data_IF_743502772285
#
_entry.id   IF_743502772285
#
_cell.length_a   1.000
_cell.length_b   1.000
_cell.length_c   1.000
_cell.angle_alpha   90.00
_cell.angle_beta   90.00
_cell.angle_gamma   90.00
#
_symmetry.space_group_name_H-M   'P 1'
#
loop_
_entity.id
_entity.type
_entity.pdbx_description
1 polymer ?
#
# COMPACT_ATOMS: atom_id res chain seq x y z
N UNK A 1 -8.61 11.46 65.64
CA UNK A 1 -8.31 10.27 65.06
C UNK A 1 -9.62 10.36 63.93
N UNK A 2 -8.86 10.64 63.10
CA UNK A 2 -9.64 10.32 61.32
C UNK A 2 -9.03 10.75 60.48
N UNK A 3 -8.48 9.53 59.64
CA UNK A 3 -8.24 9.53 58.46
C UNK A 3 -8.60 9.98 57.54
N UNK A 4 -8.04 11.22 56.34
CA UNK A 4 -8.65 11.21 55.09
C UNK A 4 -7.93 10.80 54.29
N UNK A 5 -8.33 9.71 53.37
CA UNK A 5 -7.15 8.66 52.57
C UNK A 5 -8.47 9.80 51.10
N UNK A 6 -7.11 10.51 50.29
CA UNK A 6 -7.60 10.50 48.86
C UNK A 6 -7.58 9.27 47.78
N UNK A 7 -8.24 8.65 47.70
CA UNK A 7 -8.42 7.85 46.15
C UNK A 7 -7.44 8.83 45.35
N UNK A 8 -6.29 8.51 44.93
CA UNK A 8 -6.18 8.66 43.78
C UNK A 8 -6.01 7.21 42.84
N UNK A 9 -7.48 7.35 42.20
CA UNK A 9 -7.16 6.22 40.50
C UNK A 9 -5.94 6.92 39.60
N UNK A 10 -5.04 5.98 39.31
CA UNK A 10 -4.45 5.76 37.96
C UNK A 10 -5.42 5.06 37.00
N UNK A 11 -6.19 5.90 36.52
CA UNK A 11 -6.62 6.39 34.81
C UNK A 11 -5.62 6.01 33.82
N UNK A 12 -4.74 5.82 34.26
CA UNK A 12 -3.47 6.10 33.08
C UNK A 12 -3.84 4.82 31.63
N UNK A 13 -4.88 5.55 30.91
CA UNK A 13 -5.40 5.34 29.93
C UNK A 13 -4.06 5.11 28.95
N UNK A 14 -3.01 4.22 29.12
CA UNK A 14 -1.89 3.65 28.55
C UNK A 14 -2.79 3.42 26.26
N UNK A 15 -2.82 4.45 26.06
CA UNK A 15 -2.69 4.42 24.53
C UNK A 15 -1.95 3.20 24.10
N UNK A 16 -3.13 2.69 23.41
CA UNK A 16 -2.13 1.30 23.00
C UNK A 16 -1.38 1.90 21.36
N UNK A 17 -0.08 1.88 21.52
CA UNK A 17 1.07 2.84 20.61
C UNK A 17 0.64 1.80 19.23
N UNK A 18 0.66 2.08 18.11
CA UNK A 18 0.27 1.40 16.91
C UNK A 18 1.49 0.52 16.73
N UNK A 19 1.82 -0.15 17.72
CA UNK A 19 3.23 -1.57 17.36
C UNK A 19 2.43 -2.10 15.44
N UNK A 20 3.48 -1.75 14.96
CA UNK A 20 3.45 -2.62 14.00
C UNK A 20 2.43 -2.04 12.60
N UNK A 21 2.81 -0.79 12.12
CA UNK A 21 1.87 0.34 10.91
C UNK A 21 2.52 0.37 10.22
N UNK A 22 4.09 0.09 9.73
CA UNK A 22 5.11 -0.09 8.65
C UNK A 22 4.98 -1.24 8.42
N UNK A 23 4.29 -2.08 7.54
CA UNK A 23 4.22 -3.36 6.53
C UNK A 23 5.95 -4.39 7.09
N UNK A 24 5.39 -5.21 7.21
CA UNK A 24 6.26 -6.38 7.71
C UNK A 24 5.68 -7.58 7.04
N UNK A 25 6.88 -8.20 6.70
CA UNK A 25 6.53 -9.08 5.76
C UNK A 25 7.64 -10.69 6.28
N UNK A 26 6.57 -11.74 6.19
CA UNK A 26 6.97 -13.20 6.93
C UNK A 26 6.63 -14.34 5.94
N UNK A 27 7.77 -15.43 5.71
CA UNK A 27 7.27 -16.76 4.98
C UNK A 27 7.50 -17.93 6.08
N UNK A 28 6.23 -18.08 6.07
CA UNK A 28 6.08 -19.46 7.44
C UNK A 28 6.41 -20.58 6.66
N UNK A 29 7.33 -21.14 7.77
CA UNK A 29 8.54 -22.55 7.09
C UNK A 29 7.59 -23.48 7.73
N UNK A 30 7.71 -23.54 8.99
CA UNK A 30 7.24 -24.08 10.41
C UNK A 30 6.38 -25.69 9.76
N UNK A 31 5.83 -25.30 9.13
CA UNK A 31 4.54 -26.42 8.36
C UNK A 31 4.17 -27.04 7.04
N UNK A 32 3.93 -28.47 7.29
CA UNK A 32 3.93 -28.46 5.76
C UNK A 32 2.31 -28.48 5.28
N UNK A 33 2.18 -27.28 4.30
CA UNK A 33 1.14 -27.07 4.27
C UNK A 33 0.24 -27.43 3.00
N UNK A 34 -0.68 -28.06 3.32
CA UNK A 34 -1.51 -29.60 2.74
C UNK A 34 -2.18 -28.20 1.61
N UNK A 35 -2.36 -27.39 1.84
CA UNK A 35 -3.78 -26.27 0.79
C UNK A 35 -3.09 -24.82 1.13
N UNK A 36 -3.60 -24.48 0.05
CA UNK A 36 -3.74 -22.64 0.26
C UNK A 36 -4.73 -22.12 1.40
N UNK A 37 -5.85 -22.76 1.60
CA UNK A 37 -6.27 -22.43 2.42
C UNK A 37 -6.19 -22.64 3.85
N UNK A 38 -5.44 -23.56 4.18
CA UNK A 38 -4.28 -23.94 5.03
C UNK A 38 -3.42 -23.12 5.53
N UNK A 39 -2.58 -22.43 4.42
CA UNK A 39 -1.59 -21.08 4.18
C UNK A 39 -2.31 -20.22 4.60
N UNK A 40 -3.09 -20.06 4.25
CA UNK A 40 -4.25 -18.66 4.17
C UNK A 40 -4.63 -18.42 5.80
N UNK A 41 -4.61 -19.67 6.69
CA UNK A 41 -5.47 -19.57 7.88
C UNK A 41 -4.04 -19.64 9.08
N UNK A 42 -3.14 -19.89 8.46
CA UNK A 42 -2.36 -19.60 9.09
C UNK A 42 -1.56 -18.11 9.36
N UNK A 43 -1.40 -17.87 8.49
CA UNK A 43 -1.11 -15.64 8.28
C UNK A 43 -2.29 -15.11 9.13
N UNK A 44 -3.62 -15.52 9.14
CA UNK A 44 -4.55 -14.96 9.85
C UNK A 44 -4.56 -15.52 11.27
N UNK A 45 -3.86 -16.33 11.62
CA UNK A 45 -3.48 -16.85 13.29
C UNK A 45 -2.60 -15.46 13.73
N UNK A 46 -1.57 -15.24 12.65
CA UNK A 46 -0.76 -14.08 13.39
C UNK A 46 -1.12 -12.90 13.28
N UNK A 47 -2.07 -12.73 12.93
CA UNK A 47 -2.96 -11.27 12.74
C UNK A 47 -2.13 -10.68 11.43
N UNK A 48 -1.95 -11.34 10.70
CA UNK A 48 -1.29 -11.24 9.51
C UNK A 48 -2.46 -11.63 8.12
N UNK A 49 -2.32 -10.83 7.11
CA UNK A 49 -3.15 -11.07 5.64
C UNK A 49 -1.93 -11.87 5.00
N UNK A 50 -1.91 -13.25 4.12
CA UNK A 50 -1.64 -13.29 2.79
C UNK A 50 -1.03 -11.72 1.93
N UNK A 51 0.32 -11.90 1.60
CA UNK A 51 0.90 -11.04 0.66
C UNK A 51 0.24 -10.13 -0.27
N UNK A 52 -0.12 -9.07 -0.40
CA UNK A 52 -0.82 -8.40 -1.54
C UNK A 52 0.25 -7.55 -2.01
N UNK A 53 0.17 -7.88 -3.33
CA UNK A 53 0.78 -6.87 -3.82
C UNK A 53 0.22 -5.46 -4.74
N UNK A 54 1.04 -4.64 -4.48
CA UNK A 54 -0.07 -3.08 -4.58
C UNK A 54 0.64 -2.41 -5.78
N UNK A 55 1.81 -2.77 -6.11
CA UNK A 55 2.50 -1.92 -7.96
C UNK A 55 3.65 -3.01 -7.61
N UNK A 56 4.52 -2.61 -8.93
CA UNK A 56 5.78 -3.49 -9.35
C UNK A 56 6.62 -3.32 -8.13
N UNK A 57 6.48 -1.98 -7.42
CA UNK A 57 7.78 -1.86 -6.56
C UNK A 57 7.48 -3.43 -5.39
N UNK A 58 6.33 -3.30 -4.85
CA UNK A 58 6.42 -5.01 -4.19
C UNK A 58 6.51 -5.78 -4.91
N UNK A 59 6.24 -6.16 -6.30
CA UNK A 59 6.49 -7.42 -7.00
C UNK A 59 7.97 -7.57 -6.85
N UNK A 60 8.93 -6.46 -6.95
CA UNK A 60 10.58 -6.65 -6.98
C UNK A 60 10.66 -6.63 -5.69
N UNK A 61 10.33 -6.15 -5.01
CA UNK A 61 10.59 -6.48 -2.99
C UNK A 61 10.56 -8.31 -3.06
N UNK A 62 9.45 -8.43 -3.12
CA UNK A 62 8.29 -9.99 -3.27
C UNK A 62 9.77 -10.94 -3.87
N UNK A 63 10.47 -10.81 -5.38
CA UNK A 63 11.19 -11.38 -6.06
C UNK A 63 12.61 -11.35 -5.31
N UNK A 64 13.37 -9.95 -4.66
CA UNK A 64 14.14 -10.15 -3.88
C UNK A 64 14.15 -10.76 -2.23
N UNK A 65 13.13 -10.56 -1.68
CA UNK A 65 12.68 -11.18 -0.43
C UNK A 65 12.82 -12.87 -0.52
N UNK A 66 12.33 -13.07 -1.68
CA UNK A 66 12.08 -15.11 -1.65
C UNK A 66 13.28 -15.47 -2.63
N UNK A 67 14.76 -14.45 -2.87
CA UNK A 67 15.88 -15.41 -3.07
C UNK A 67 16.26 -15.84 -1.86
N UNK A 68 16.53 -14.92 -0.40
CA UNK A 68 17.05 -15.83 0.57
C UNK A 68 16.00 -17.21 0.92
N UNK A 69 14.97 -17.89 0.17
CA UNK A 69 14.28 -19.01 0.33
C UNK A 69 15.18 -20.25 -0.38
N UNK A 70 16.25 -19.62 -1.18
CA UNK A 70 16.81 -21.06 -2.11
C UNK A 70 18.07 -21.10 -1.32
N UNK A 71 18.69 -20.38 -0.33
CA UNK A 71 19.74 -20.52 0.34
C UNK A 71 19.56 -21.24 1.86
N UNK A 72 17.71 -21.26 2.11
CA UNK A 72 17.61 -21.93 3.23
C UNK A 72 16.72 -23.80 2.39
N UNK A 73 16.86 -23.73 1.31
CA UNK A 73 16.53 -25.28 0.56
C UNK A 73 15.33 -24.91 0.05
N UNK A 74 14.34 -24.05 0.42
CA UNK A 74 13.20 -23.85 0.06
C UNK A 74 13.10 -23.56 -1.50
N UNK A 75 11.86 -23.70 -1.77
CA UNK A 75 11.02 -23.29 -2.65
C UNK A 75 10.71 -21.95 -3.04
N UNK A 76 11.71 -20.92 -3.92
CA UNK A 76 11.31 -19.28 -4.24
C UNK A 76 9.62 -19.07 -4.04
N UNK A 77 8.80 -19.98 -4.54
CA UNK A 77 7.52 -20.22 -4.72
C UNK A 77 6.51 -19.74 -3.68
N UNK A 78 5.98 -19.16 -3.58
CA UNK A 78 4.77 -18.75 -2.34
C UNK A 78 3.78 -18.62 -2.58
N UNK A 79 2.45 -18.61 -1.69
CA UNK A 79 1.08 -18.45 -1.94
C UNK A 79 1.16 -16.87 -1.57
N UNK A 80 0.09 -16.65 -2.45
CA UNK A 80 -0.04 -15.12 -2.48
C UNK A 80 -1.64 -14.92 -2.69
N UNK A 81 -1.74 -13.47 -1.76
CA UNK A 81 -3.11 -13.16 -0.71
C UNK A 81 -4.39 -12.91 -2.12
N UNK A 82 -4.06 -13.23 -3.50
CA UNK A 82 -4.85 -12.91 -4.69
C UNK A 82 -5.82 -14.04 -4.55
N UNK A 83 -6.82 -14.12 -4.53
CA UNK A 83 -8.44 -15.22 -4.52
C UNK A 83 -9.23 -15.33 -5.64
N UNK A 84 -10.03 -15.91 -6.40
CA UNK A 84 -10.99 -15.63 -7.22
C UNK A 84 -12.25 -15.84 -6.26
N UNK A 85 -13.33 -14.49 -6.60
CA UNK A 85 -14.32 -14.64 -5.95
C UNK A 85 -15.44 -15.01 -6.78
N UNK A 86 -15.39 -14.64 -8.25
CA UNK A 86 -16.57 -15.09 -9.47
C UNK A 86 -17.47 -13.65 -9.56
N UNK A 87 -17.68 -13.09 -8.47
CA UNK A 87 -18.18 -11.61 -8.81
C UNK A 87 -17.10 -10.66 -9.18
N UNK A 88 -17.54 -9.94 -10.63
CA UNK A 88 -16.27 -9.46 -11.48
C UNK A 88 -16.54 -7.94 -11.23
N UNK A 89 -18.05 -7.80 -10.77
CA UNK A 89 -18.95 -6.38 -10.78
C UNK A 89 -18.71 -5.79 -9.10
N UNK A 90 -17.96 -4.69 -8.69
CA UNK A 90 -17.90 -3.94 -7.02
C UNK A 90 -17.98 -2.32 -7.46
N UNK A 91 -19.17 -1.90 -6.69
CA UNK A 91 -18.78 -0.19 -6.37
C UNK A 91 -17.64 -0.58 -5.06
N UNK A 92 -16.81 0.69 -5.28
CA UNK A 92 -15.66 1.47 -4.29
C UNK A 92 -16.26 1.45 -2.90
N UNK A 93 -17.91 1.87 -2.60
CA UNK A 93 -18.55 1.23 -1.83
C UNK A 93 -18.76 0.09 -0.93
N UNK A 94 -18.64 -1.07 -1.72
CA UNK A 94 -18.88 -2.48 -1.22
C UNK A 94 -20.65 -2.57 -1.77
N UNK A 95 -21.31 -1.55 -2.21
CA UNK A 95 -22.72 -1.98 -2.32
C UNK A 95 -23.20 -2.63 -3.52
N UNK A 96 -23.68 -3.57 -3.79
CA UNK A 96 -24.06 -4.18 -4.91
C UNK A 96 -24.30 -3.56 -6.24
N UNK A 97 -23.66 -3.79 -7.07
CA UNK A 97 -24.20 -2.85 -8.69
C UNK A 97 -25.50 -4.07 -9.03
N UNK A 98 -26.62 -2.93 -8.64
CA UNK A 98 -28.03 -2.64 -9.56
C UNK A 98 -28.06 -2.19 -10.88
N UNK A 99 -26.99 -1.20 -10.92
CA UNK A 99 -27.33 -0.52 -12.26
C UNK A 99 -26.28 -0.51 -12.78
N UNK A 100 -26.29 -0.76 -14.30
CA UNK A 100 -25.08 -0.67 -15.60
C UNK A 100 -25.68 -0.17 -16.36
N UNK A 101 -24.66 0.67 -17.08
CA UNK A 101 -24.81 1.28 -18.52
C UNK A 101 -24.70 0.09 -19.30
N UNK A 102 -25.65 0.33 -20.58
CA UNK A 102 -25.48 -1.10 -22.09
C UNK A 102 -24.53 -1.29 -22.59
N UNK A 103 -23.73 -0.40 -22.30
CA UNK A 103 -22.50 -0.43 -23.02
C UNK A 103 -21.29 -1.20 -21.99
N UNK A 104 -21.35 -1.20 -20.67
CA UNK A 104 -20.33 -2.00 -19.94
C UNK A 104 -21.23 -3.44 -19.92
N UNK A 105 -20.22 -4.61 -20.25
CA UNK A 105 -20.70 -6.07 -19.93
C UNK A 105 -19.87 -6.35 -18.75
N UNK A 106 -20.43 -7.22 -18.09
CA UNK A 106 -19.91 -7.75 -16.96
C UNK A 106 -19.12 -9.04 -16.88
N UNK A 107 -18.89 -9.51 -18.60
CA UNK A 107 -18.36 -10.58 -18.67
C UNK A 107 -16.88 -9.94 -19.13
N UNK A 108 -16.01 -10.59 -18.25
CA UNK A 108 -14.61 -10.17 -18.11
C UNK A 108 -13.75 -11.62 -18.45
N UNK A 109 -12.29 -11.41 -19.03
CA UNK A 109 -11.62 -12.72 -18.96
C UNK A 109 -11.07 -12.18 -17.55
N UNK A 110 -10.75 -13.97 -16.68
CA UNK A 110 -10.39 -14.06 -15.61
C UNK A 110 -9.25 -12.96 -14.75
N UNK A 111 -8.31 -12.83 -15.90
CA UNK A 111 -6.92 -12.36 -15.12
C UNK A 111 -7.10 -10.94 -15.75
N UNK A 112 -7.72 -10.04 -16.08
CA UNK A 112 -8.30 -8.62 -16.52
C UNK A 112 -8.41 -7.82 -15.27
N UNK A 113 -8.32 -6.77 -14.93
CA UNK A 113 -8.67 -5.89 -14.00
C UNK A 113 -9.28 -4.53 -14.72
N UNK A 114 -10.21 -4.32 -14.86
CA UNK A 114 -10.69 -2.66 -15.57
C UNK A 114 -10.98 -1.58 -14.65
N UNK A 115 -11.30 -0.46 -14.54
CA UNK A 115 -11.54 0.35 -14.00
C UNK A 115 -12.48 1.29 -14.96
N UNK A 116 -14.14 1.57 -14.22
CA UNK A 116 -14.91 2.67 -15.19
C UNK A 116 -14.79 3.92 -15.41
N UNK A 117 -14.85 4.61 -16.16
CA UNK A 117 -14.70 6.31 -16.25
C UNK A 117 -15.62 6.77 -17.35
N UNK A 118 -16.07 7.83 -17.56
CA UNK A 118 -17.28 8.67 -18.03
C UNK A 118 -16.02 9.33 -18.83
N UNK A 119 -16.36 9.42 -20.30
CA UNK A 119 -15.42 9.65 -21.02
C UNK A 119 -16.87 10.24 -22.44
N UNK A 120 -16.75 11.24 -22.95
CA UNK A 120 -18.05 11.45 -23.87
C UNK A 120 -19.11 11.07 -23.65
N UNK A 121 -19.61 11.08 -22.67
CA UNK A 121 -20.64 11.25 -21.57
C UNK A 121 -21.38 9.56 -21.77
N UNK A 122 -20.18 9.11 -22.08
CA UNK A 122 -20.55 7.07 -22.20
C UNK A 122 -19.45 6.54 -20.80
N UNK A 123 -20.19 4.91 -20.07
CA UNK A 123 -19.30 5.10 -19.40
C UNK A 123 -18.29 3.97 -20.18
N UNK A 124 -17.00 3.61 -19.89
CA UNK A 124 -15.86 3.29 -20.74
C UNK A 124 -15.11 2.58 -19.32
N UNK A 125 -14.30 1.28 -19.96
CA UNK A 125 -13.41 0.22 -19.44
C UNK A 125 -12.12 0.88 -19.81
N UNK A 126 -11.51 1.07 -18.93
CA UNK A 126 -9.77 1.81 -18.85
C UNK A 126 -8.80 1.13 -17.92
N UNK A 127 -7.70 0.85 -18.10
CA UNK A 127 -6.86 0.07 -17.23
C UNK A 127 -6.83 0.85 -15.93
N UNK A 128 -6.74 0.18 -14.54
CA UNK A 128 -7.16 1.16 -13.40
C UNK A 128 -5.51 1.66 -13.45
N UNK A 129 -4.33 2.09 -13.79
CA UNK A 129 -3.47 2.78 -13.82
C UNK A 129 -3.63 4.11 -14.34
N UNK A 130 -4.76 3.94 -15.32
CA UNK A 130 -4.15 5.10 -16.33
C UNK A 130 -4.95 6.68 -15.00
N UNK A 131 -4.46 7.61 -15.88
CA UNK A 131 -4.50 8.33 -14.91
C UNK A 131 -5.66 9.65 -15.69
N UNK A 132 -6.66 9.82 -14.54
CA UNK A 132 -7.96 10.33 -15.23
C UNK A 132 -8.50 11.26 -13.78
N UNK A 133 -9.64 12.51 -14.24
CA UNK A 133 -10.22 13.32 -13.21
C UNK A 133 -11.08 12.12 -12.76
N UNK A 134 -11.80 12.56 -11.28
CA UNK A 134 -12.57 11.52 -10.92
C UNK A 134 -13.53 12.43 -9.85
N UNK A 135 -14.79 11.41 -9.70
CA UNK A 135 -15.46 12.17 -8.86
C UNK A 135 -16.17 11.34 -7.61
N UNK A 136 -15.92 12.61 -6.63
CA UNK A 136 -16.53 11.83 -5.45
C UNK A 136 -17.84 12.14 -4.88
N UNK A 137 -18.40 11.41 -4.58
CA UNK A 137 -19.79 11.23 -3.62
C UNK A 137 -19.77 11.48 -1.98
N UNK A 138 -20.45 12.51 -1.37
CA UNK A 138 -21.13 11.70 -0.33
C UNK A 138 -22.70 12.41 -0.33
N UNK A 139 -23.42 11.46 -0.10
CA UNK A 139 -24.93 11.08 -0.56
C UNK A 139 -25.13 11.53 -1.84
N UNK A 140 -26.02 12.57 -2.15
CA UNK A 140 -26.10 12.93 -3.54
C UNK A 140 -25.20 14.17 -4.00
N UNK A 141 -24.47 14.76 -3.18
CA UNK A 141 -23.58 15.93 -3.67
C UNK A 141 -22.30 15.03 -3.99
N UNK A 142 -22.17 15.11 -5.79
CA UNK A 142 -21.07 15.25 -6.46
C UNK A 142 -20.03 15.92 -6.66
N UNK A 143 -18.76 15.79 -6.43
CA UNK A 143 -17.34 17.09 -6.81
C UNK A 143 -16.72 16.35 -7.53
N UNK A 144 -16.99 16.95 -8.73
CA UNK A 144 -15.59 16.35 -9.76
C UNK A 144 -14.25 17.21 -9.40
N UNK A 145 -13.05 16.29 -9.39
CA UNK A 145 -11.92 16.37 -9.07
C UNK A 145 -10.83 16.86 -10.33
N UNK A 146 -10.73 17.62 -10.29
CA UNK A 146 -9.79 17.87 -11.59
C UNK A 146 -8.14 17.92 -11.44
N UNK A 147 -7.54 16.76 -10.61
CA UNK A 147 -6.61 15.81 -10.33
C UNK A 147 -6.36 14.96 -11.35
N UNK A 148 -5.89 14.68 -12.39
CA UNK A 148 -5.68 13.07 -12.90
C UNK A 148 -4.44 12.53 -11.61
N UNK A 149 -5.62 11.04 -11.45
CA UNK A 149 -5.18 10.21 -10.69
C UNK A 149 -5.20 8.85 -10.98
N UNK A 150 -4.73 7.58 -10.80
CA UNK A 150 -5.19 6.17 -11.15
C UNK A 150 -6.22 5.80 -9.78
N UNK A 151 -6.98 5.02 -10.34
CA UNK A 151 -8.54 4.73 -10.18
C UNK A 151 -8.21 4.59 -8.18
N UNK A 152 -6.87 3.92 -7.46
CA UNK A 152 -6.99 3.87 -6.16
C UNK A 152 -6.38 5.33 -5.57
N UNK A 153 -5.74 5.99 -6.25
CA UNK A 153 -5.29 7.37 -5.57
C UNK A 153 -6.44 7.99 -5.82
N UNK A 154 -7.11 7.92 -6.89
CA UNK A 154 -8.88 8.72 -6.99
C UNK A 154 -9.75 8.39 -5.36
N UNK A 155 -10.04 6.95 -5.30
CA UNK A 155 -10.91 6.23 -3.88
C UNK A 155 -9.97 7.22 -2.82
N UNK A 156 -8.47 6.94 -2.59
CA UNK A 156 -7.91 7.55 -1.61
C UNK A 156 -8.06 8.91 -1.08
N UNK A 157 -8.27 9.87 -2.37
CA UNK A 157 -8.35 11.05 -2.20
C UNK A 157 -9.95 11.62 -1.39
N UNK A 158 -10.93 10.61 -2.22
CA UNK A 158 -12.25 10.91 -2.15
C UNK A 158 -12.60 10.37 -0.21
N UNK A 159 -11.92 9.15 0.01
CA UNK A 159 -12.02 8.91 1.22
C UNK A 159 -11.67 9.62 2.38
N UNK A 160 -10.07 10.24 1.93
CA UNK A 160 -9.28 11.47 2.75
C UNK A 160 -10.45 12.29 3.42
N UNK A 161 -11.36 13.06 2.36
CA UNK A 161 -12.06 13.82 2.93
C UNK A 161 -13.70 13.21 3.13
N UNK A 162 -13.92 11.97 3.80
CA UNK A 162 -15.54 11.15 4.10
C UNK A 162 -16.09 11.46 2.73
N UNK A 163 -15.82 11.01 1.79
CA UNK A 163 -16.18 10.76 0.93
C UNK A 163 -16.13 9.45 -0.11
N UNK A 164 -16.54 8.90 -1.10
CA UNK A 164 -16.87 7.94 -2.05
C UNK A 164 -16.30 8.50 -3.42
N UNK A 165 -15.63 7.00 -4.28
CA UNK A 165 -15.87 7.65 -5.92
C UNK A 165 -17.35 7.11 -5.99
N UNK A 166 -18.36 8.33 -6.93
CA UNK A 166 -19.49 7.83 -6.97
C UNK A 166 -19.68 6.53 -7.57
N UNK A 167 -20.93 6.19 -6.89
CA UNK A 167 -22.00 4.89 -7.50
C UNK A 167 -22.87 5.39 -8.27
N UNK A 168 -23.30 4.73 -9.08
CA UNK A 168 -24.58 5.10 -9.88
C UNK A 168 -25.85 3.90 -9.76
N UNK A 169 -26.79 4.41 -9.43
CA UNK A 169 -27.75 3.36 -9.29
C UNK A 169 -28.91 3.48 -9.98
N UNK A 170 -29.29 4.17 -10.65
CA UNK A 170 -30.53 4.51 -11.47
C UNK A 170 -29.63 5.76 -12.78
N UNK A 171 -31.01 6.02 -13.78
CA UNK A 171 -30.74 6.61 -15.32
C UNK A 171 -30.47 8.33 -14.31
N UNK A 172 -31.06 8.71 -13.76
CA UNK A 172 -31.50 10.23 -13.05
C UNK A 172 -29.64 10.34 -12.71
N UNK A 173 -29.30 9.81 -11.63
CA UNK A 173 -27.88 9.74 -10.85
C UNK A 173 -26.89 9.75 -12.14
N UNK A 174 -27.20 8.59 -13.12
CA UNK A 174 -26.68 8.66 -14.32
C UNK A 174 -26.28 10.55 -14.99
N UNK A 175 -27.55 10.53 -15.65
CA UNK A 175 -27.44 11.71 -16.08
C UNK A 175 -26.89 13.05 -15.14
N UNK A 176 -27.12 12.90 -14.32
CA UNK A 176 -26.56 14.25 -12.65
C UNK A 176 -24.95 14.19 -13.15
N UNK A 177 -24.57 13.00 -12.96
CA UNK A 177 -23.10 12.47 -12.54
C UNK A 177 -22.70 12.96 -14.18
N UNK A 178 -22.66 12.60 -15.26
CA UNK A 178 -22.36 13.05 -16.64
C UNK A 178 -22.47 14.52 -16.56
N UNK A 179 -23.31 15.20 -15.91
CA UNK A 179 -23.72 16.58 -16.35
C UNK A 179 -22.35 17.36 -15.18
N UNK A 180 -22.50 17.09 -14.33
CA UNK A 180 -21.36 17.16 -13.47
C UNK A 180 -20.09 17.07 -13.52
N UNK A 181 -19.78 16.41 -14.93
CA UNK A 181 -17.95 15.99 -15.14
C UNK A 181 -17.92 16.94 -16.10
N UNK A 182 -19.03 17.88 -16.25
CA UNK A 182 -18.19 18.58 -17.37
C UNK A 182 -17.55 18.86 -18.67
N UNK A 183 -17.88 17.49 -19.21
CA UNK A 183 -17.67 16.61 -20.59
C UNK A 183 -16.20 16.35 -20.48
N UNK A 184 -15.53 16.46 -19.53
CA UNK A 184 -13.68 15.47 -19.02
C UNK A 184 -14.07 14.64 -18.60
N UNK A 185 -13.14 13.53 -19.38
CA UNK A 185 -12.42 12.25 -19.09
C UNK A 185 -13.02 12.01 -17.42
N UNK A 186 -13.64 10.81 -16.62
CA UNK A 186 -13.19 10.98 -15.46
C UNK A 186 -13.83 9.61 -14.32
N UNK A 187 -13.30 9.42 -13.37
CA UNK A 187 -13.14 8.13 -12.49
C UNK A 187 -14.43 7.68 -12.35
N UNK A 188 -15.38 7.03 -11.91
CA UNK A 188 -16.76 6.35 -11.11
C UNK A 188 -15.74 5.22 -10.13
N UNK A 189 -16.92 5.19 -8.91
CA UNK A 189 -16.68 3.94 -8.36
C UNK A 189 -16.62 2.45 -8.63
N UNK A 190 -16.98 2.24 -9.79
CA UNK A 190 -17.21 0.68 -10.53
C UNK A 190 -15.65 0.42 -11.03
N UNK A 191 -15.73 -1.34 -10.38
CA UNK A 191 -14.61 -2.12 -10.97
C UNK A 191 -14.97 -2.96 -11.09
N UNK A 192 -14.18 -3.53 -12.12
CA UNK A 192 -14.38 -4.91 -12.97
C UNK A 192 -13.53 -5.63 -12.54
N UNK A 193 -13.54 -6.46 -11.28
CA UNK A 193 -12.44 -7.22 -10.98
C UNK A 193 -12.90 -8.76 -10.64
N UNK A 194 -12.66 -10.20 -11.57
CA UNK A 194 -13.44 -11.23 -10.34
C UNK A 194 -12.19 -11.51 -9.29
N UNK A 195 -10.99 -10.97 -9.14
CA UNK A 195 -10.23 -10.92 -7.75
C UNK A 195 -10.55 -10.53 -6.95
N UNK A 196 -10.20 -10.76 -5.39
CA UNK A 196 -9.79 -9.97 -4.28
C UNK A 196 -8.94 -10.46 -3.64
N UNK A 197 -7.92 -9.56 -3.19
CA UNK A 197 -6.98 -9.58 -2.33
C UNK A 197 -6.85 -9.55 -0.98
N UNK A 198 -6.56 -10.37 -0.40
CA UNK A 198 -6.97 -11.11 1.34
C UNK A 198 -6.99 -9.78 2.35
N UNK A 199 -6.17 -9.06 2.24
CA UNK A 199 -6.29 -7.62 2.93
C UNK A 199 -7.17 -6.19 2.34
N UNK A 200 -7.86 -7.03 1.00
CA UNK A 200 -9.23 -6.62 0.70
C UNK A 200 -8.43 -5.05 0.20
N UNK A 201 -6.76 -4.19 0.11
CA UNK A 201 -5.98 -3.07 -0.57
C UNK A 201 -6.73 -3.37 -1.77
N UNK A 202 -6.53 -1.84 -1.99
CA UNK A 202 -6.74 -1.63 -3.71
C UNK A 202 -5.85 -1.76 -4.49
N UNK A 203 -5.23 -2.60 -5.05
CA UNK A 203 -4.16 -2.82 -5.71
C UNK A 203 -4.48 -3.20 -7.36
N UNK A 204 -3.85 -2.19 -8.13
CA UNK A 204 -3.54 -2.63 -9.55
C UNK A 204 -3.32 -3.63 -10.32
N UNK A 205 -2.19 -4.17 -9.32
CA UNK A 205 -1.44 -5.04 -9.86
C UNK A 205 -1.99 -6.72 -10.52
N UNK A 206 -1.80 -6.79 -12.12
CA UNK A 206 -2.57 -8.28 -12.24
C UNK A 206 -1.58 -8.53 -13.70
N UNK A 207 -0.12 -8.16 -13.32
CA UNK A 207 0.98 -9.25 -14.20
C UNK A 207 0.29 -10.69 -14.18
N UNK A 208 0.30 -10.96 -14.99
CA UNK A 208 0.04 -12.63 -14.94
C UNK A 208 1.07 -13.22 -16.31
N UNK A 209 1.48 -15.08 -15.61
CA UNK A 209 2.18 -15.32 -16.17
C UNK A 209 1.43 -16.91 -16.17
N UNK A 210 2.26 -17.60 -17.35
CA UNK A 210 1.56 -19.12 -17.89
C UNK A 210 0.39 -19.45 -18.69
N UNK A 211 -0.25 -18.28 -19.31
CA UNK A 211 -1.05 -18.37 -19.51
C UNK A 211 -1.82 -19.30 -20.80
N UNK A 212 -0.66 -20.19 -20.78
CA UNK A 212 -0.90 -20.59 -22.08
C UNK A 212 -1.64 -22.27 -22.31
N UNK A 213 -1.87 -22.69 -21.17
CA UNK A 213 -3.01 -23.97 -20.50
C UNK A 213 -4.46 -23.22 -20.29
N UNK A 214 -5.55 -23.45 -21.07
CA UNK A 214 -7.02 -23.40 -21.06
C UNK A 214 -6.95 -23.90 -19.11
N UNK A 215 -5.72 -24.86 -18.79
CA UNK A 215 -6.24 -26.39 -17.71
C UNK A 215 -6.02 -25.64 -16.45
N UNK A 216 -6.29 -24.43 -16.05
CA UNK A 216 -6.59 -24.36 -14.83
C UNK A 216 -7.83 -23.12 -14.29
N UNK A 217 -9.12 -24.03 -15.10
CA UNK A 217 -10.44 -23.11 -14.91
C UNK A 217 -11.04 -23.13 -13.31
N UNK A 218 -10.61 -23.58 -12.46
CA UNK A 218 -11.30 -23.67 -11.58
C UNK A 218 -10.18 -23.46 -10.09
N UNK A 219 -8.89 -22.96 -10.47
CA UNK A 219 -7.48 -22.09 -9.31
C UNK A 219 -8.40 -21.23 -8.34
N UNK A 220 -8.88 -20.80 -7.54
CA UNK A 220 -9.30 -20.17 -6.78
C UNK A 220 -7.97 -19.06 -5.65
N UNK A 221 -7.20 -19.97 -5.88
CA UNK A 221 -6.05 -19.19 -4.66
C UNK A 221 -4.32 -18.88 -6.36
N UNK A 222 -3.55 -17.96 -6.05
CA UNK A 222 -2.78 -17.62 -6.96
C UNK A 222 -1.43 -17.73 -5.84
N UNK A 223 -0.40 -18.57 -6.77
CA UNK A 223 0.70 -18.58 -6.49
C UNK A 223 1.89 -17.43 -6.93
N UNK A 224 2.95 -17.55 -5.97
CA UNK A 224 4.08 -16.52 -7.17
C UNK A 224 4.80 -17.24 -8.26
N UNK A 225 4.37 -16.41 -8.99
CA UNK A 225 5.56 -17.06 -10.44
C UNK A 225 6.96 -16.00 -10.61
N UNK A 226 7.74 -16.57 -11.05
CA UNK A 226 8.79 -15.74 -10.67
C UNK A 226 9.45 -15.90 -12.35
N UNK A 227 9.87 -14.63 -12.88
CA UNK A 227 11.08 -14.53 -13.69
C UNK A 227 12.18 -13.95 -13.39
N UNK A 228 12.69 -13.48 -14.43
CA UNK A 228 14.23 -12.99 -14.43
C UNK A 228 14.41 -11.70 -13.88
N UNK A 229 13.52 -11.10 -13.12
CA UNK A 229 14.21 -9.91 -12.49
C UNK A 229 12.85 -9.40 -11.94
N UNK A 230 11.46 -10.06 -11.52
CA UNK A 230 10.22 -9.53 -11.13
C UNK A 230 9.43 -11.10 -10.97
N UNK A 231 8.28 -10.55 -9.99
CA UNK A 231 7.21 -11.34 -9.32
C UNK A 231 6.27 -11.28 -10.14
N UNK A 232 5.06 -12.22 -10.60
CA UNK A 232 4.24 -12.08 -11.42
C UNK A 232 3.55 -13.26 -10.48
N UNK A 233 1.81 -13.28 -11.22
CA UNK A 233 0.92 -14.46 -10.90
C UNK A 233 0.75 -15.56 -11.61
N UNK A 234 0.43 -16.86 -10.98
CA UNK A 234 -0.20 -17.52 -11.53
C UNK A 234 -0.90 -18.73 -10.49
N UNK A 235 -1.77 -18.82 -11.66
CA UNK A 235 -3.32 -19.55 -10.94
C UNK A 235 -2.61 -20.88 -10.81
N UNK A 236 -2.98 -21.30 -9.08
CA UNK A 236 -2.05 -22.39 -8.94
C UNK A 236 -3.27 -23.49 -8.46
N UNK A 237 -3.42 -24.87 -8.77
CA UNK A 237 -4.48 -25.87 -8.28
C UNK A 237 -4.07 -25.79 -6.84
N UNK A 238 -5.37 -25.84 -5.88
CA UNK A 238 -5.46 -26.37 -4.74
C UNK A 238 -4.32 -27.06 -3.87
N UNK A 239 -4.28 -28.06 -4.77
CA UNK A 239 -3.57 -29.11 -4.42
C UNK A 239 -1.83 -29.27 -4.69
N UNK A 240 -1.45 -27.90 -5.28
CA UNK A 240 0.09 -27.39 -5.13
C UNK A 240 1.13 -27.30 -3.72
N UNK A 241 0.85 -28.47 -3.11
CA UNK A 241 1.49 -29.14 -1.62
C UNK A 241 2.75 -28.45 -1.64
N UNK A 242 3.22 -28.09 -0.50
CA UNK A 242 4.43 -27.56 0.03
C UNK A 242 4.80 -26.15 -0.18
N UNK A 243 4.28 -25.50 -0.76
CA UNK A 243 3.85 -24.19 -0.97
C UNK A 243 3.62 -22.99 0.43
N UNK A 244 4.98 -22.38 0.91
CA UNK A 244 4.83 -21.57 2.18
C UNK A 244 3.77 -20.29 1.71
N UNK A 245 3.10 -20.19 3.05
CA UNK A 245 2.61 -18.61 2.71
C UNK A 245 3.19 -17.50 2.81
N UNK A 246 3.20 -16.43 1.44
CA UNK A 246 3.73 -15.65 1.95
C UNK A 246 2.93 -14.30 2.96
N UNK A 247 3.11 -13.90 4.43
CA UNK A 247 2.47 -13.06 5.09
C UNK A 247 2.87 -12.01 5.09
N UNK A 248 1.93 -10.74 5.71
CA UNK A 248 2.64 -9.29 5.53
C UNK A 248 1.47 -8.69 6.77
N UNK A 249 1.98 -7.91 7.54
CA UNK A 249 1.43 -7.02 8.70
C UNK A 249 1.51 -6.03 8.28
N UNK A 250 0.69 -4.90 9.13
CA UNK A 250 0.64 -3.19 9.00
C UNK A 250 -0.16 -2.92 7.91
N UNK A 251 -0.34 -1.52 7.79
CA UNK A 251 -1.16 -0.95 7.11
C UNK A 251 -0.85 0.63 6.65
N UNK A 252 0.67 0.15 6.57
CA UNK A 252 1.56 1.59 5.61
C UNK A 252 2.46 0.84 4.99
N UNK A 253 2.39 1.21 3.61
CA UNK A 253 3.60 0.70 2.68
C UNK A 253 4.88 1.72 2.57
N UNK A 254 6.01 1.48 2.94
CA UNK A 254 7.27 2.06 2.41
C UNK A 254 7.62 1.87 0.60
N UNK A 255 7.36 3.38 0.40
CA UNK A 255 7.38 3.42 -0.87
C UNK A 255 8.81 4.37 -1.14
N UNK A 256 9.65 3.73 -2.14
CA UNK A 256 10.97 4.42 -2.89
C UNK A 256 11.12 5.12 -3.60
N UNK A 257 11.68 6.71 -3.39
CA UNK A 257 11.24 7.14 -4.62
C UNK A 257 12.54 7.71 -4.88
N UNK A 258 13.49 7.56 -5.97
CA UNK A 258 14.56 7.41 -6.67
C UNK A 258 14.60 8.78 -7.60
N UNK A 259 13.63 9.55 -6.73
CA UNK A 259 14.21 10.94 -7.76
C UNK A 259 15.08 12.03 -6.99
N UNK A 260 15.95 12.65 -6.85
CA UNK A 260 16.95 13.25 -5.91
C UNK A 260 16.27 14.69 -6.13
N UNK A 261 16.05 15.31 -4.71
CA UNK A 261 15.31 15.90 -4.41
C UNK A 261 15.93 16.39 -2.76
N UNK A 262 15.52 18.05 -2.75
CA UNK A 262 15.96 18.63 -1.34
C UNK A 262 15.23 18.31 -0.45
N UNK A 263 15.40 18.39 1.05
CA UNK A 263 14.58 17.42 1.64
C UNK A 263 13.05 18.17 1.66
N UNK A 264 13.05 19.50 1.56
CA UNK A 264 11.82 19.98 1.42
C UNK A 264 10.88 19.91 0.13
N UNK A 265 11.63 19.59 -0.66
CA UNK A 265 11.02 19.00 -2.56
C UNK A 265 10.54 17.26 -2.00
N UNK A 266 10.74 17.05 -1.35
CA UNK A 266 10.83 15.66 -0.87
C UNK A 266 9.65 15.55 0.08
N UNK A 267 9.97 16.41 1.13
CA UNK A 267 8.38 16.25 2.07
C UNK A 267 7.38 16.94 1.18
N UNK A 268 7.07 17.57 0.27
CA UNK A 268 6.15 17.80 -0.45
C UNK A 268 5.23 17.03 -1.28
N UNK A 269 6.41 16.41 -2.16
CA UNK A 269 6.00 15.18 -3.07
C UNK A 269 5.87 13.93 -2.63
N UNK A 270 6.26 13.56 -1.24
CA UNK A 270 5.15 12.60 -0.32
C UNK A 270 3.74 12.73 0.32
N UNK A 271 3.53 14.20 0.66
CA UNK A 271 2.75 14.51 0.79
C UNK A 271 1.42 15.14 -0.08
N UNK A 272 2.07 15.34 -1.43
CA UNK A 272 1.37 15.41 -2.62
C UNK A 272 0.67 14.34 -3.24
N UNK A 273 1.92 12.96 -3.25
CA UNK A 273 1.52 11.81 -3.96
C UNK A 273 0.97 10.44 -3.31
N UNK A 274 1.42 10.66 -1.95
CA UNK A 274 1.12 9.41 -1.19
C UNK A 274 1.09 9.88 0.26
N UNK A 275 1.34 9.19 1.53
CA UNK A 275 1.04 9.54 2.92
C UNK A 275 1.99 10.87 2.89
N UNK A 276 2.86 10.47 3.51
CA UNK A 276 4.04 11.63 4.16
C UNK A 276 5.34 11.25 3.68
N UNK A 277 6.28 11.71 4.11
CA UNK A 277 7.81 11.32 4.38
C UNK A 277 7.58 10.15 5.53
N UNK A 278 8.56 9.11 5.23
CA UNK A 278 8.92 8.27 6.35
C UNK A 278 8.85 8.54 7.75
N UNK A 279 8.07 8.40 8.41
CA UNK A 279 9.10 8.40 9.92
C UNK A 279 9.00 7.00 10.44
N UNK A 280 9.61 7.43 11.56
CA UNK A 280 10.43 5.74 12.29
C UNK A 280 10.26 5.90 13.88
N UNK A 281 8.88 5.76 13.93
CA UNK A 281 8.87 5.86 15.54
C UNK A 281 9.01 4.77 16.29
N UNK A 282 9.03 3.97 16.47
CA UNK A 282 9.20 2.57 17.34
C UNK A 282 10.72 1.41 16.65
N UNK A 283 10.91 0.41 17.06
CA UNK A 283 11.80 -0.70 16.94
C UNK A 283 10.86 -1.48 15.90
N UNK A 284 9.76 -1.52 15.81
CA UNK A 284 9.16 -2.19 14.83
C UNK A 284 8.95 -1.45 13.59
N UNK A 285 9.38 -0.44 13.33
CA UNK A 285 8.85 0.62 12.11
C UNK A 285 10.49 0.41 11.39
N UNK A 286 11.50 0.78 12.69
CA UNK A 286 12.72 0.14 12.00
C UNK A 286 13.18 -1.38 11.37
N UNK A 287 12.60 -1.72 12.00
CA UNK A 287 13.00 -3.10 11.32
C UNK A 287 12.13 -3.66 10.18
N UNK A 288 11.07 -2.87 9.96
CA UNK A 288 10.21 -2.97 8.78
C UNK A 288 11.03 -2.12 7.54
N UNK A 289 11.65 -1.17 7.74
CA UNK A 289 12.48 -0.39 6.86
C UNK A 289 13.91 -1.08 6.62
N UNK A 290 14.29 -1.60 7.58
CA UNK A 290 15.55 -3.10 7.42
C UNK A 290 15.36 -3.61 6.80
N UNK A 291 14.29 -4.50 7.07
CA UNK A 291 13.68 -5.24 5.65
C UNK A 291 13.84 -5.20 4.07
N UNK A 292 12.90 -3.85 4.18
CA UNK A 292 12.30 -3.45 3.04
C UNK A 292 13.82 -2.59 2.38
N UNK A 293 14.61 -2.51 2.73
CA UNK A 293 15.78 -1.68 1.89
C UNK A 293 17.03 -2.86 1.87
N UNK A 294 16.62 -3.42 2.75
CA UNK A 294 17.10 -5.52 2.31
C UNK A 294 17.61 -5.71 0.68
N UNK A 295 15.68 -5.48 1.07
CA UNK A 295 15.14 -6.80 0.01
C UNK A 295 14.50 -5.80 -1.78
N UNK A 296 14.85 -4.16 -1.42
CA UNK A 296 14.50 -3.62 -2.45
C UNK A 296 15.99 -2.93 -3.15
N UNK A 297 15.88 -3.82 -4.19
CA UNK A 297 17.06 -3.30 -5.18
C UNK A 297 16.81 -2.06 -6.52
N UNK A 298 17.42 -0.77 -6.17
CA UNK A 298 16.84 0.43 -6.76
C UNK A 298 17.99 0.55 -7.82
N UNK A 299 18.97 0.18 -7.86
CA UNK A 299 20.44 0.61 -8.55
C UNK A 299 20.40 2.01 -7.92
N UNK A 300 20.12 2.37 -6.61
CA UNK A 300 20.81 4.07 -6.00
C UNK A 300 21.07 3.35 -4.18
N UNK A 301 22.47 3.97 -4.55
CA UNK A 301 23.01 3.17 -2.88
C UNK A 301 22.30 3.95 -1.56
N UNK A 302 22.13 5.21 -2.30
CA UNK A 302 21.15 6.06 -0.89
C UNK A 302 22.16 7.36 -0.18
N UNK A 303 22.26 7.88 0.79
CA UNK A 303 21.41 7.70 1.51
C UNK A 303 19.95 8.19 1.09
N UNK A 304 18.81 7.82 2.04
CA UNK A 304 17.83 8.76 1.81
C UNK A 304 17.25 9.33 2.63
N UNK A 305 16.00 10.67 2.16
CA UNK A 305 15.54 11.43 2.62
C UNK A 305 14.35 10.38 4.06
N UNK A 306 14.65 10.97 5.27
CA UNK A 306 13.32 10.22 5.65
C UNK A 306 12.32 11.86 6.41
N UNK A 307 11.56 11.61 7.28
CA UNK A 307 10.61 12.50 7.67
C UNK A 307 11.17 13.10 8.77
N UNK A 308 12.51 13.44 8.81
CA UNK A 308 13.29 13.82 10.47
C UNK A 308 13.67 14.98 10.31
N UNK A 309 13.99 16.20 10.67
CA UNK A 309 14.14 17.60 11.03
C UNK A 309 14.38 17.82 11.97
N UNK A 310 15.76 18.81 12.07
CA UNK A 310 16.43 19.47 13.10
C UNK A 310 15.10 20.39 13.48
N UNK A 311 15.00 20.96 14.52
CA UNK A 311 14.47 22.04 15.11
C UNK A 311 15.32 23.36 14.98
N UNK A 312 15.34 24.59 13.64
CA UNK A 312 16.28 25.39 13.88
C UNK A 312 15.66 26.51 15.63
N UNK A 313 15.01 26.46 15.79
CA UNK A 313 14.73 27.19 16.97
C UNK A 313 15.64 26.54 18.32
N UNK A 314 15.02 25.37 18.53
CA UNK A 314 15.33 24.66 19.66
C UNK A 314 16.61 23.78 19.43
N UNK A 315 17.27 22.98 18.25
CA UNK A 315 18.29 22.11 18.03
C UNK A 315 17.59 20.79 18.36
N UNK A 316 16.42 20.41 18.69
CA UNK A 316 16.19 18.91 18.86
C UNK A 316 15.22 18.63 17.70
N UNK A 317 15.62 17.25 17.12
CA UNK A 317 15.10 16.34 16.29
C UNK A 317 13.52 16.25 16.28
N UNK A 318 12.56 16.64 15.47
CA UNK A 318 11.11 16.72 15.06
C UNK A 318 11.17 15.39 14.25
N UNK A 319 9.88 14.60 13.93
CA UNK A 319 9.75 14.16 12.88
C UNK A 319 8.54 15.46 12.00
N UNK A 320 8.62 15.33 10.88
CA UNK A 320 7.87 16.31 9.98
C UNK A 320 6.38 16.88 10.05
N UNK A 321 5.98 16.81 10.68
CA UNK A 321 4.50 16.83 11.16
C UNK A 321 4.74 17.31 12.84
N UNK A 322 5.83 17.85 13.29
CA UNK A 322 5.80 18.04 14.58
C UNK A 322 5.63 17.13 16.24
N UNK A 323 5.68 16.12 15.83
CA UNK A 323 5.97 14.91 16.53
C UNK A 323 7.40 14.85 17.29
N UNK A 324 7.10 14.39 18.73
CA UNK A 324 8.85 13.98 19.49
C UNK A 324 9.15 12.90 19.11
N UNK A 325 10.76 13.09 18.93
CA UNK A 325 11.27 11.40 18.78
C UNK A 325 11.98 10.54 19.61
N UNK A 326 10.49 9.84 19.75
CA UNK A 326 11.00 8.67 21.08
C UNK A 326 11.94 7.30 20.49
N UNK A 327 12.08 7.03 19.85
CA UNK A 327 12.59 6.05 19.67
C UNK A 327 13.94 6.84 18.39
N UNK A 328 15.19 6.13 18.23
CA UNK A 328 16.25 6.06 17.50
C UNK A 328 16.81 5.43 17.21
N UNK A 329 17.44 5.42 16.32
CA UNK A 329 18.90 4.78 15.22
C UNK A 329 19.54 5.15 14.82
N UNK A 330 20.44 6.09 15.60
CA UNK A 330 21.37 7.16 15.02
C UNK A 330 22.69 6.64 14.76
N UNK A 331 23.61 7.21 14.07
CA UNK A 331 24.82 6.78 14.05
C UNK A 331 25.50 7.26 14.56
N UNK A 332 26.45 6.50 15.41
CA UNK A 332 27.14 7.12 16.61
C UNK A 332 26.13 7.11 17.87
N UNK A 333 25.38 6.35 18.19
CA UNK A 333 24.62 6.33 18.98
C UNK A 333 23.43 7.12 19.98
N UNK A 334 24.33 8.70 19.45
CA UNK A 334 23.74 9.81 19.73
C UNK A 334 23.05 10.59 18.83
N UNK A 335 22.00 11.63 18.91
CA UNK A 335 22.07 12.65 17.73
C UNK A 335 22.66 13.53 17.75
N UNK A 336 23.33 14.50 16.47
CA UNK A 336 23.68 15.16 16.56
C UNK A 336 23.73 16.35 17.27
N UNK A 337 24.82 16.78 18.00
CA UNK A 337 25.12 18.16 18.76
C UNK A 337 24.74 19.14 18.29
N UNK A 338 23.76 20.54 18.53
CA UNK A 338 24.00 22.16 18.36
C UNK A 338 25.48 22.53 18.36
N UNK A 339 25.75 23.87 17.32
CA UNK A 339 24.80 24.67 16.45
C UNK A 339 24.95 25.00 15.07
N UNK A 340 23.62 25.21 14.92
CA UNK A 340 23.88 26.19 13.11
C UNK A 340 23.92 25.25 11.77
N UNK A 341 22.95 23.47 12.33
CA UNK A 341 22.87 23.16 10.77
C UNK A 341 21.42 23.17 10.03
N UNK A 342 21.20 23.60 8.64
CA UNK A 342 20.41 23.21 8.23
C UNK A 342 20.12 22.10 8.05
N UNK A 343 20.07 20.77 8.75
CA UNK A 343 20.20 19.68 9.07
C UNK A 343 19.05 18.85 8.80
N UNK A 344 18.90 17.83 8.07
CA UNK A 344 17.65 16.81 7.72
C UNK A 344 18.30 15.58 7.99
N UNK A 345 17.25 14.21 8.30
CA UNK A 345 17.70 13.45 8.76
C UNK A 345 17.64 12.29 7.62
N UNK A 346 18.87 11.82 7.39
CA UNK A 346 18.63 10.30 6.26
C UNK A 346 18.79 9.45 6.66
N UNK A 347 18.16 8.43 5.75
CA UNK A 347 19.01 6.79 6.91
C UNK A 347 19.67 5.94 5.64
N UNK A 348 21.16 5.67 6.01
CA UNK A 348 21.40 5.24 5.19
C UNK A 348 21.53 3.68 4.96
N UNK A 349 21.20 2.61 3.54
CA UNK A 349 20.86 1.80 3.20
C UNK A 349 21.77 0.79 4.10
N UNK A 350 23.25 1.33 3.78
CA UNK A 350 24.17 -0.15 4.48
C UNK A 350 23.53 -0.60 6.01
N UNK A 351 24.04 0.82 6.54
CA UNK A 351 24.09 0.54 8.05
C UNK A 351 23.04 0.53 8.64
N UNK A 352 21.77 1.02 7.93
CA UNK A 352 20.45 1.36 8.57
C UNK A 352 20.46 2.33 9.94
N UNK A 353 21.39 3.02 9.41
CA UNK A 353 21.03 4.22 10.48
C UNK A 353 20.89 5.28 10.42
N UNK A 354 20.55 6.28 10.97
CA UNK A 354 19.76 7.80 10.99
C UNK A 354 21.12 8.78 10.96
N UNK A 355 21.38 9.98 10.38
CA UNK A 355 22.42 10.98 9.78
C UNK A 355 21.71 11.62 9.47
N UNK A 356 22.26 13.13 10.69
CA UNK A 356 22.26 14.09 9.74
C UNK A 356 22.46 14.79 8.28
N UNK A 357 22.20 15.20 7.65
CA UNK A 357 22.59 15.68 6.11
C UNK A 357 22.20 17.33 5.97
N UNK A 358 22.82 18.01 4.80
CA UNK A 358 22.40 19.38 4.49
C UNK A 358 21.28 19.25 4.24
N UNK A 359 19.94 19.96 4.09
CA UNK A 359 18.97 20.01 3.78
C UNK A 359 18.40 20.32 2.07
N UNK A 360 19.81 20.57 1.73
CA UNK A 360 19.98 21.53 0.59
C UNK A 360 20.17 20.49 -0.83
N UNK A 361 21.05 19.86 -0.37
CA UNK A 361 21.48 18.49 -0.90
C UNK A 361 20.39 17.33 -1.97
N UNK A 362 20.58 17.02 -2.95
CA UNK A 362 19.32 16.00 -3.85
C UNK A 362 20.01 14.39 -2.97
N UNK A 363 18.78 14.28 -2.17
CA UNK A 363 18.88 12.40 -2.22
C UNK A 363 17.69 12.29 -2.92
N UNK A 364 17.82 10.62 -3.46
CA UNK A 364 17.01 10.20 -2.94
C UNK A 364 15.68 9.94 -1.84
N UNK A 365 14.31 9.26 -1.80
CA UNK A 365 13.40 9.22 0.02
C UNK A 365 12.80 8.55 -0.31
N UNK A 366 12.28 8.34 1.08
CA UNK A 366 11.43 6.90 1.36
C UNK A 366 9.68 8.29 1.90
N UNK A 367 8.86 7.47 1.12
CA UNK A 367 7.76 8.23 1.79
C UNK A 367 6.75 6.68 2.13
N UNK A 368 6.05 7.29 3.29
CA UNK A 368 4.53 6.38 3.85
C UNK A 368 3.30 6.54 2.37
N UNK A 369 3.23 5.16 2.73
CA UNK A 369 1.56 5.00 1.72
C UNK A 369 0.85 4.69 2.34
N UNK A 370 -0.66 5.09 3.32
CA UNK A 370 -1.31 4.15 3.87
C UNK A 370 -2.22 3.24 2.84
N UNK A 371 -2.48 2.16 2.93
CA UNK A 371 -3.28 1.47 2.15
C UNK A 371 -4.31 1.81 2.57
N UNK A 372 -4.86 2.02 1.14
CA UNK A 372 -6.54 1.53 1.06
C UNK A 372 -7.07 0.76 0.67
N UNK A 373 -8.05 0.49 1.52
CA UNK A 373 -9.18 -0.97 1.49
C UNK A 373 -10.00 -0.27 0.71
N UNK A 374 -10.77 -1.70 0.16
CA UNK A 374 -11.83 -1.70 -1.06
C UNK A 374 -13.04 -1.67 -0.26
#
# INVERSE_FOLDING_TARGET
MALLLPMLCPGLFLFTFAAQRLRYFEILTDDNFESADVAFKKCKETNASMMTLYDEQDAKFAFNFTKGCEELGLTRKCWLGLQYVGNCSKWSSGEPVTFLSNNITTHHSRNEQTCVAIENKEWKKFNCSDKKFFMCSKGDNYTLVESAKTWCQALKHCRKKHAELVSIHNETQNETVINRGKNKSFWIGLQLDCWRWDDNGCSSFREWTGLNNEGTIDAKWTGMGINDQSVSLNRMADDSFGLSPFCAKGNVRIKVVNQSQTWENAFDYCKKHYSRLLWITDKHDQQAVEQWLNNYDVGVDGPFWIGLIQSRVFGFWIWAGGTTVWYSNWKGEEPPEMPMSQNCGVIDKDDKKWSDENCLYKRPFLCEEDIIYM
#
